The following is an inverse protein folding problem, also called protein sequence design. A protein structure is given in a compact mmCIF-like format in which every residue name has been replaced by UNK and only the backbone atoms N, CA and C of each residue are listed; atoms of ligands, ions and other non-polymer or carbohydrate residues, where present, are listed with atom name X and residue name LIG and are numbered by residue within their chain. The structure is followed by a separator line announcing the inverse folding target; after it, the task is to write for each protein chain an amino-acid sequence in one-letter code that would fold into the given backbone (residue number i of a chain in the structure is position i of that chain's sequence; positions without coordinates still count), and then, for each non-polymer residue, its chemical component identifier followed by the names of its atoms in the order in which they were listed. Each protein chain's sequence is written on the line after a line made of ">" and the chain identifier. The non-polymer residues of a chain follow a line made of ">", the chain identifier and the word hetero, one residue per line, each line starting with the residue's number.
data_IF_625026146109
#
_entry.id   IF_625026146109
#
_cell.length_a   1.000
_cell.length_b   1.000
_cell.length_c   1.000
_cell.angle_alpha   90.00
_cell.angle_beta   90.00
_cell.angle_gamma   90.00
#
_symmetry.space_group_name_H-M   'P 1'
#
loop_
_entity.id
_entity.type
_entity.pdbx_description
1 polymer ?
#
# COMPACT_ATOMS: atom_id res chain seq x y z
N UNK A 1 10.46 21.49 -14.95
CA UNK A 1 9.35 21.21 -16.35
C UNK A 1 8.54 22.64 -16.80
N UNK A 2 8.41 23.40 -16.31
CA UNK A 2 7.35 24.81 -16.90
C UNK A 2 8.66 25.64 -17.40
N UNK A 3 9.92 25.82 -17.46
CA UNK A 3 10.82 26.24 -18.09
C UNK A 3 11.57 25.20 -19.53
N UNK A 4 11.31 23.68 -19.58
CA UNK A 4 11.23 22.46 -20.02
C UNK A 4 10.01 22.89 -21.39
N UNK A 5 8.82 23.24 -21.09
CA UNK A 5 7.49 22.80 -21.56
C UNK A 5 7.63 24.49 -22.46
N UNK A 6 8.24 25.65 -21.09
CA UNK A 6 8.48 27.01 -21.68
C UNK A 6 9.62 26.97 -22.91
N UNK A 7 10.33 26.13 -23.16
CA UNK A 7 11.59 25.75 -23.92
C UNK A 7 11.20 25.10 -25.27
N UNK A 8 10.48 24.44 -25.46
CA UNK A 8 9.90 23.19 -26.46
C UNK A 8 8.78 24.16 -27.04
N UNK A 9 8.02 25.36 -26.34
CA UNK A 9 7.38 26.22 -27.17
C UNK A 9 7.48 27.20 -27.71
N UNK A 10 8.58 27.97 -27.12
CA UNK A 10 9.51 28.43 -27.55
C UNK A 10 10.14 28.25 -28.55
N UNK A 11 10.60 26.91 -28.61
CA UNK A 11 11.58 26.79 -30.07
C UNK A 11 11.10 26.19 -30.94
N UNK A 12 9.90 25.92 -31.65
CA UNK A 12 9.07 24.87 -32.10
C UNK A 12 7.85 25.33 -32.74
N UNK A 13 7.22 25.92 -32.18
CA UNK A 13 5.51 26.09 -32.24
C UNK A 13 5.92 28.00 -32.67
N UNK A 14 4.75 27.93 -33.96
CA UNK A 14 4.45 28.96 -34.40
C UNK A 14 3.43 30.12 -33.61
N UNK A 15 2.79 29.56 -32.31
CA UNK A 15 2.19 30.08 -31.55
C UNK A 15 2.49 30.93 -30.57
N UNK A 16 3.96 30.44 -30.22
CA UNK A 16 4.67 31.21 -29.42
C UNK A 16 5.73 32.86 -29.96
N UNK A 17 5.39 32.71 -31.08
CA UNK A 17 6.16 33.77 -31.68
C UNK A 17 5.40 35.06 -31.86
N UNK A 18 4.20 34.85 -31.02
CA UNK A 18 3.22 35.77 -31.01
C UNK A 18 3.86 37.49 -30.23
N UNK A 19 3.54 38.37 -30.66
CA UNK A 19 4.36 39.01 -30.31
C UNK A 19 4.04 39.97 -28.65
N UNK A 20 2.42 38.71 -27.93
CA UNK A 20 2.01 39.24 -26.98
C UNK A 20 2.52 38.35 -26.11
N UNK A 21 3.39 37.76 -25.93
CA UNK A 21 4.08 36.22 -25.04
C UNK A 21 5.57 37.11 -24.57
N UNK A 22 6.36 36.87 -23.88
CA UNK A 22 7.56 36.77 -23.26
C UNK A 22 7.82 36.05 -22.28
N UNK A 23 9.43 35.76 -22.11
CA UNK A 23 9.42 34.70 -20.82
C UNK A 23 10.41 35.35 -20.01
N UNK A 24 10.21 35.54 -18.46
CA UNK A 24 11.74 35.69 -17.51
C UNK A 24 12.02 34.10 -16.91
N UNK A 25 13.45 34.50 -17.47
CA UNK A 25 14.24 32.98 -17.15
C UNK A 25 14.67 33.13 -15.68
N UNK A 26 15.11 34.18 -15.07
CA UNK A 26 15.21 34.32 -13.83
C UNK A 26 14.36 34.10 -13.15
N UNK A 27 13.15 34.35 -13.28
CA UNK A 27 11.82 34.25 -12.67
C UNK A 27 11.05 32.83 -12.42
N UNK A 28 11.74 32.21 -13.76
CA UNK A 28 10.98 30.65 -13.90
C UNK A 28 9.60 31.31 -14.84
N UNK A 29 8.83 32.60 -15.10
CA UNK A 29 7.83 32.43 -15.16
C UNK A 29 7.66 33.22 -16.83
N UNK A 30 6.41 32.29 -17.36
CA UNK A 30 5.89 32.76 -19.12
C UNK A 30 4.94 34.25 -18.49
N UNK A 31 4.76 35.55 -19.10
CA UNK A 31 3.96 36.33 -18.88
C UNK A 31 3.59 36.83 -20.17
N UNK A 32 2.15 36.98 -20.90
CA UNK A 32 1.28 37.81 -21.26
C UNK A 32 1.72 39.27 -21.47
N UNK A 33 1.65 39.38 -22.81
CA UNK A 33 1.92 40.94 -23.49
C UNK A 33 0.64 41.69 -23.69
N UNK A 34 -0.38 41.47 -23.28
CA UNK A 34 -1.97 41.27 -23.95
C UNK A 34 -2.06 42.63 -22.88
N UNK A 35 -2.45 43.47 -22.97
CA UNK A 35 -3.07 44.77 -22.03
C UNK A 35 -4.40 44.49 -21.76
N UNK A 36 -4.90 44.16 -22.57
CA UNK A 36 -6.84 43.51 -21.54
C UNK A 36 -6.30 42.74 -20.77
N UNK A 37 -5.54 41.53 -20.86
CA UNK A 37 -5.54 40.89 -19.78
C UNK A 37 -4.12 40.38 -19.11
N UNK A 38 -4.14 40.49 -17.84
CA UNK A 38 -2.74 39.57 -16.87
C UNK A 38 -2.46 38.16 -17.29
N UNK A 39 -2.25 37.14 -17.66
CA UNK A 39 -1.74 35.70 -17.08
C UNK A 39 -0.12 35.80 -17.56
N UNK A 40 -0.04 34.89 -16.49
CA UNK A 40 0.90 34.29 -16.48
C UNK A 40 1.07 32.55 -16.61
N UNK A 41 2.53 31.86 -16.54
CA UNK A 41 2.36 30.97 -16.06
C UNK A 41 4.28 30.84 -15.37
N UNK A 42 3.99 29.89 -13.87
CA UNK A 42 5.07 30.37 -13.26
C UNK A 42 5.44 28.26 -12.09
N UNK A 43 6.95 28.34 -12.98
CA UNK A 43 7.52 27.31 -12.08
C UNK A 43 7.21 26.74 -10.19
N UNK A 44 6.22 25.97 -9.89
CA UNK A 44 6.91 26.71 -7.71
C UNK A 44 7.92 25.87 -7.69
N UNK A 45 8.13 26.12 -6.74
CA UNK A 45 8.78 25.35 -5.53
C UNK A 45 8.11 24.03 -4.89
N UNK A 46 8.18 23.37 -4.07
CA UNK A 46 7.51 22.20 -3.76
C UNK A 46 6.94 22.57 -2.21
N UNK A 47 7.49 24.32 -1.49
CA UNK A 47 7.47 24.65 -0.18
C UNK A 47 5.83 25.01 -0.36
N UNK A 48 4.58 24.34 0.24
CA UNK A 48 3.42 24.51 0.44
C UNK A 48 3.47 25.92 1.12
N UNK A 49 4.08 25.76 2.32
CA UNK A 49 3.88 27.24 3.09
C UNK A 49 4.23 28.92 2.54
N UNK A 50 5.17 28.69 1.43
CA UNK A 50 5.05 29.89 0.63
C UNK A 50 4.04 30.25 -0.76
N UNK A 51 3.11 29.40 -0.49
CA UNK A 51 1.95 29.77 -2.05
C UNK A 51 0.66 29.95 -1.23
N UNK A 52 0.17 30.04 -0.07
CA UNK A 52 -0.79 30.94 0.08
C UNK A 52 -1.10 31.92 -0.46
N UNK A 53 -2.67 32.26 -0.74
CA UNK A 53 -2.81 33.34 -1.48
C UNK A 53 -2.75 33.01 -3.40
N UNK A 54 -2.16 32.12 -3.77
CA UNK A 54 -2.50 32.01 -5.37
C UNK A 54 -3.92 32.22 -5.74
N UNK A 55 -3.89 32.35 -6.75
CA UNK A 55 -5.46 32.06 -7.72
C UNK A 55 -5.20 31.62 -8.79
N UNK A 56 -4.39 30.56 -8.87
CA UNK A 56 -4.89 30.04 -10.29
C UNK A 56 -5.70 29.50 -11.32
N UNK A 57 -5.67 29.29 -12.20
CA UNK A 57 -6.71 28.60 -13.04
C UNK A 57 -6.31 27.05 -13.50
N UNK A 58 -5.06 27.04 -13.46
CA UNK A 58 -4.32 25.58 -13.95
C UNK A 58 -3.55 25.42 -13.14
N UNK A 59 -3.36 24.22 -12.70
CA UNK A 59 -2.15 23.63 -11.77
C UNK A 59 -1.62 22.13 -12.53
N UNK A 60 -0.42 22.43 -12.87
CA UNK A 60 -0.10 20.92 -13.34
C UNK A 60 1.14 20.16 -12.31
N UNK A 61 0.67 19.28 -11.60
CA UNK A 61 1.63 18.55 -10.79
C UNK A 61 2.58 17.52 -12.16
N UNK A 62 3.60 18.19 -11.49
CA UNK A 62 4.12 16.56 -12.14
C UNK A 62 5.43 15.91 -11.26
N UNK A 63 5.51 14.48 -11.42
CA UNK A 63 6.13 13.62 -10.45
C UNK A 63 5.67 13.36 -9.55
N UNK A 64 4.11 13.08 -9.23
CA UNK A 64 3.07 13.56 -7.63
C UNK A 64 3.52 12.38 -7.20
N UNK A 65 3.70 11.37 -7.46
CA UNK A 65 4.03 9.70 -7.11
C UNK A 65 4.93 10.03 -5.86
N UNK A 66 6.16 11.03 -5.93
CA UNK A 66 7.20 11.39 -5.07
C UNK A 66 7.23 12.20 -3.87
N UNK A 67 5.75 12.36 -3.90
CA UNK A 67 5.05 13.55 -3.19
C UNK A 67 5.01 12.79 -1.83
N UNK A 68 5.26 13.04 -0.53
CA UNK A 68 5.32 12.78 0.73
C UNK A 68 4.15 13.15 1.22
N UNK A 69 3.33 14.42 0.83
CA UNK A 69 2.13 15.40 1.63
C UNK A 69 1.31 15.27 0.29
N UNK A 70 0.14 15.88 0.44
CA UNK A 70 -0.76 16.57 0.01
C UNK A 70 -0.87 18.24 -0.17
N UNK A 71 -0.01 18.60 1.29
CA UNK A 71 -0.34 19.70 1.73
C UNK A 71 -0.08 20.73 0.36
N UNK A 72 0.70 21.02 -0.67
CA UNK A 72 1.39 21.63 -2.00
C UNK A 72 -0.60 21.15 -2.77
N UNK A 73 -0.56 20.33 -2.95
CA UNK A 73 -1.95 20.16 -3.74
C UNK A 73 -3.09 20.62 -3.08
N UNK A 74 -3.54 20.36 -1.95
CA UNK A 74 -4.73 21.16 -1.21
C UNK A 74 -4.69 22.79 -0.93
N UNK A 75 -3.26 23.45 -0.58
CA UNK A 75 -2.93 24.82 -0.78
C UNK A 75 -3.29 25.49 -2.41
N UNK A 76 -2.67 24.31 -3.45
CA UNK A 76 -3.26 25.12 -4.80
C UNK A 76 -4.46 25.19 -5.35
N UNK A 77 -4.86 23.54 -4.84
CA UNK A 77 -6.75 23.65 -5.43
C UNK A 77 -7.65 24.25 -4.56
N UNK A 78 -7.58 24.35 -3.57
CA UNK A 78 -8.34 24.91 -2.16
C UNK A 78 -8.49 26.44 -2.83
N UNK A 79 -7.29 27.41 -3.66
CA UNK A 79 -7.04 28.66 -4.27
C UNK A 79 -7.56 28.78 -5.32
N UNK A 80 -8.03 27.96 -6.04
CA UNK A 80 -8.77 27.62 -7.56
C UNK A 80 -10.29 27.87 -7.28
N UNK A 81 -10.89 28.51 -6.13
CA UNK A 81 -12.17 28.21 -5.72
C UNK A 81 -12.90 29.20 -6.41
N UNK A 82 -12.36 30.51 -6.58
CA UNK A 82 -13.00 31.64 -7.31
C UNK A 82 -13.04 31.48 -8.64
N UNK A 83 -12.13 30.59 -9.36
CA UNK A 83 -12.50 30.26 -10.88
C UNK A 83 -13.80 29.40 -11.19
N UNK A 84 -14.52 30.07 -12.39
CA UNK A 84 -15.48 29.14 -13.34
C UNK A 84 -14.72 27.95 -13.36
N UNK A 85 -13.89 28.05 -14.28
CA UNK A 85 -13.29 26.47 -14.34
C UNK A 85 -11.52 25.90 -13.90
N UNK A 86 -11.77 25.97 -13.29
CA UNK A 86 -10.45 25.17 -12.34
C UNK A 86 -9.67 23.97 -12.75
N UNK A 87 -8.84 24.35 -13.11
CA UNK A 87 -8.10 22.25 -14.13
C UNK A 87 -6.83 22.22 -13.48
N UNK A 88 -7.08 20.99 -12.45
CA UNK A 88 -6.03 20.58 -11.95
C UNK A 88 -5.77 19.11 -13.12
N UNK A 89 -3.95 19.39 -13.14
CA UNK A 89 -3.64 18.56 -14.05
C UNK A 89 -2.56 17.13 -13.45
N UNK A 90 -2.27 16.07 -13.08
CA UNK A 90 -1.76 15.15 -12.47
C UNK A 90 -1.30 14.47 -13.27
N UNK A 91 0.60 14.23 -13.57
CA UNK A 91 1.48 13.91 -14.56
C UNK A 91 2.73 12.67 -14.04
N UNK A 92 2.67 11.65 -13.98
CA UNK A 92 3.23 10.86 -13.05
C UNK A 92 3.68 9.72 -13.18
N UNK A 93 4.62 8.89 -13.25
CA UNK A 93 5.07 7.47 -13.46
C UNK A 93 4.58 6.96 -11.67
N UNK A 94 4.35 5.47 -12.08
CA UNK A 94 4.48 4.81 -10.48
C UNK A 94 5.38 5.67 -9.93
N UNK A 95 5.66 4.71 -8.23
CA UNK A 95 7.43 5.10 -7.50
C UNK A 95 7.47 3.74 -6.58
N UNK A 96 8.04 4.02 -5.72
CA UNK A 96 8.22 2.96 -4.41
C UNK A 96 7.21 3.91 -2.87
N UNK A 97 6.66 4.74 -3.27
CA UNK A 97 6.01 5.52 -2.15
C UNK A 97 4.75 5.10 -1.99
N UNK A 98 4.62 4.21 -1.57
CA UNK A 98 3.11 3.40 -1.41
C UNK A 98 2.54 4.19 -0.23
N UNK A 99 2.65 4.36 0.36
CA UNK A 99 2.15 5.78 1.89
C UNK A 99 2.15 7.41 0.95
N UNK A 100 2.34 7.51 -0.03
CA UNK A 100 2.22 8.74 -0.18
C UNK A 100 0.62 9.32 -0.95
N UNK A 101 0.54 10.41 -1.06
CA UNK A 101 -0.85 11.02 -1.19
C UNK A 101 -1.48 10.41 -2.44
N UNK A 102 -0.45 10.51 -3.97
CA UNK A 102 -0.79 9.66 -5.03
C UNK A 102 -1.63 8.72 -5.27
N UNK A 103 -0.96 7.29 -4.02
CA UNK A 103 -0.74 6.10 -4.02
C UNK A 103 -2.66 5.75 -3.99
N UNK A 104 -2.69 6.70 -2.50
CA UNK A 104 -4.08 6.66 -2.66
C UNK A 104 -5.31 7.25 -3.52
N UNK A 105 -4.78 8.80 -3.96
CA UNK A 105 -5.40 8.54 -5.11
C UNK A 105 -5.82 8.08 -6.37
N UNK A 106 -4.69 6.93 -6.76
CA UNK A 106 -4.81 6.20 -7.66
C UNK A 106 -5.00 5.36 -8.06
N UNK A 107 -5.81 4.84 -6.46
CA UNK A 107 -6.89 3.50 -6.00
C UNK A 107 -7.84 4.32 -6.25
N UNK A 108 -8.50 5.30 -6.40
CA UNK A 108 -9.87 6.19 -6.08
C UNK A 108 -10.15 6.31 -7.64
N UNK A 109 -9.09 6.54 -8.26
CA UNK A 109 -9.07 6.99 -10.19
C UNK A 109 -9.65 5.46 -10.69
N UNK A 110 -8.66 4.43 -10.21
CA UNK A 110 -8.82 3.04 -10.72
C UNK A 110 -10.55 2.62 -10.68
N UNK A 111 -10.76 2.79 -9.31
CA UNK A 111 -12.58 2.80 -9.23
C UNK A 111 -13.50 3.79 -10.47
N UNK A 112 -12.68 4.81 -10.35
CA UNK A 112 -14.03 5.81 -11.45
C UNK A 112 -13.47 4.90 -13.29
N UNK A 113 -12.49 4.38 -13.54
CA UNK A 113 -12.03 3.98 -14.84
C UNK A 113 -12.46 2.50 -14.43
N UNK A 114 -13.18 1.99 -13.10
CA UNK A 114 -13.83 0.72 -13.47
C UNK A 114 -15.25 0.66 -13.40
N UNK A 115 -16.16 1.59 -13.58
CA UNK A 115 -17.02 2.40 -12.93
C UNK A 115 -17.74 1.83 -11.93
N UNK A 116 -16.55 1.95 -10.69
CA UNK A 116 -17.42 1.28 -9.47
C UNK A 116 -18.25 2.53 -8.50
N UNK A 117 -17.37 4.22 -9.35
CA UNK A 117 -17.86 5.26 -8.66
C UNK A 117 -18.26 6.14 -9.84
N UNK A 118 -19.08 6.60 -10.19
CA UNK A 118 -19.11 7.49 -11.24
C UNK A 118 -18.76 9.12 -10.67
N UNK A 119 -17.52 9.69 -11.62
CA UNK A 119 -16.84 10.92 -11.22
C UNK A 119 -17.10 11.97 -12.65
N UNK A 120 -17.80 12.74 -13.24
CA UNK A 120 -17.39 13.12 -14.63
C UNK A 120 -16.79 14.38 -14.20
N UNK A 121 -16.05 15.02 -13.41
CA UNK A 121 -15.31 16.02 -12.95
C UNK A 121 -14.13 15.04 -13.22
N UNK A 122 -13.86 14.14 -12.70
CA UNK A 122 -11.80 13.37 -12.95
C UNK A 122 -12.26 12.95 -14.43
N UNK A 123 -10.79 13.07 -15.29
CA UNK A 123 -10.41 12.11 -16.33
C UNK A 123 -9.01 11.85 -15.74
N UNK A 124 -9.12 10.02 -15.92
CA UNK A 124 -8.07 9.03 -15.78
C UNK A 124 -7.35 8.55 -17.12
N UNK A 125 -6.49 8.37 -17.16
CA UNK A 125 -5.48 7.86 -17.99
C UNK A 125 -3.96 7.49 -17.55
N UNK A 126 -4.87 5.70 -17.48
CA UNK A 126 -3.52 4.70 -16.96
C UNK A 126 -2.68 3.78 -17.92
N UNK A 127 -1.23 3.98 -18.09
CA UNK A 127 -1.00 2.78 -18.88
C UNK A 127 0.28 2.01 -17.91
N UNK A 128 -0.20 0.56 -17.45
CA UNK A 128 -0.11 -0.16 -16.46
C UNK A 128 -0.02 -1.50 -17.09
N UNK A 129 1.16 -2.32 -17.09
CA UNK A 129 0.96 -3.74 -17.10
C UNK A 129 -0.29 -4.36 -16.21
N UNK A 130 -0.92 -5.31 -17.34
CA UNK A 130 -2.07 -6.33 -16.36
C UNK A 130 -1.02 -7.20 -15.19
N UNK A 131 -1.69 -7.82 -14.21
CA UNK A 131 -1.13 -8.75 -13.00
C UNK A 131 -0.49 -10.15 -13.93
N UNK A 132 -1.13 -10.40 -15.01
CA UNK A 132 -0.24 -11.76 -15.32
C UNK A 132 0.85 -11.26 -16.51
N UNK A 133 0.95 -9.80 -16.98
CA UNK A 133 1.87 -9.46 -17.97
C UNK A 133 3.30 -10.09 -17.69
N UNK A 134 4.17 -10.82 -18.12
CA UNK A 134 5.61 -10.85 -18.38
C UNK A 134 6.51 -9.50 -18.12
N UNK A 135 7.02 -9.15 -17.39
CA UNK A 135 7.82 -7.96 -17.02
C UNK A 135 9.02 -7.34 -18.24
N UNK A 136 9.58 -9.18 -18.53
CA UNK A 136 10.62 -9.18 -19.63
C UNK A 136 9.97 -9.02 -21.00
N UNK A 137 8.53 -8.87 -21.42
CA UNK A 137 7.76 -8.90 -22.71
C UNK A 137 8.13 -7.36 -23.52
N UNK A 138 8.24 -7.68 -24.99
CA UNK A 138 8.48 -6.27 -25.48
C UNK A 138 6.43 -6.12 -26.10
N UNK A 139 5.86 -6.97 -25.50
CA UNK A 139 4.11 -6.56 -25.75
C UNK A 139 3.75 -6.09 -24.08
N UNK A 140 4.50 -6.32 -23.47
CA UNK A 140 4.03 -5.50 -21.83
C UNK A 140 4.53 -4.32 -22.11
N UNK A 141 6.12 -4.16 -22.33
CA UNK A 141 6.48 -3.19 -23.07
C UNK A 141 5.70 -1.83 -23.91
N UNK A 142 5.23 -2.47 -24.66
CA UNK A 142 4.34 -1.56 -25.93
C UNK A 142 2.90 -1.15 -25.26
N UNK A 143 2.63 -1.83 -24.41
CA UNK A 143 1.21 -1.62 -23.30
C UNK A 143 1.49 -0.78 -22.63
N UNK A 144 2.39 -0.23 -21.89
CA UNK A 144 2.63 0.45 -20.94
C UNK A 144 3.88 1.90 -21.71
N UNK A 145 3.97 1.86 -22.62
CA UNK A 145 4.40 2.95 -23.61
C UNK A 145 4.22 2.93 -25.09
N UNK A 146 2.88 3.81 -25.33
CA UNK A 146 2.68 3.58 -26.58
C UNK A 146 3.09 4.11 -27.71
N UNK A 147 4.44 4.96 -27.48
CA UNK A 147 4.91 5.67 -28.03
C UNK A 147 6.33 5.02 -28.25
N UNK A 148 6.71 3.69 -27.99
CA UNK A 148 7.51 3.24 -27.98
C UNK A 148 7.95 2.48 -29.38
N UNK A 149 9.29 3.19 -29.85
CA UNK A 149 9.44 2.80 -31.37
C UNK A 149 9.18 4.01 -32.43
N UNK A 150 8.38 5.00 -31.70
CA UNK A 150 8.43 5.94 -32.62
C UNK A 150 9.40 7.47 -31.79
N UNK A 151 8.68 7.63 -30.24
CA UNK A 151 9.77 8.67 -29.75
C UNK A 151 11.30 7.81 -28.83
N UNK A 152 10.79 6.36 -28.44
CA UNK A 152 12.00 5.50 -27.51
C UNK A 152 12.06 4.54 -27.92
N UNK A 153 13.33 4.16 -28.42
CA UNK A 153 13.63 2.71 -29.22
C UNK A 153 12.99 1.21 -28.52
N UNK A 154 12.79 0.69 -28.99
CA UNK A 154 12.97 -0.92 -28.23
C UNK A 154 14.35 -1.10 -27.92
N UNK A 155 15.54 -0.85 -28.65
CA UNK A 155 16.25 -1.34 -28.37
C UNK A 155 17.11 -0.87 -26.83
N UNK A 156 16.39 0.60 -26.19
CA UNK A 156 16.60 1.40 -25.13
C UNK A 156 16.34 0.39 -24.43
N UNK A 157 14.98 0.01 -24.28
CA UNK A 157 14.42 -0.76 -23.09
C UNK A 157 14.74 -2.17 -23.08
N UNK A 158 14.99 -2.91 -24.29
CA UNK A 158 16.12 -4.25 -23.99
C UNK A 158 17.22 -3.99 -22.99
N UNK A 159 18.23 -2.86 -23.38
CA UNK A 159 18.99 -2.58 -22.75
C UNK A 159 19.04 -2.14 -21.42
N UNK A 160 18.13 -1.79 -21.48
CA UNK A 160 17.62 -1.02 -19.78
C UNK A 160 17.21 -2.19 -18.40
N UNK A 161 16.29 -3.24 -19.43
CA UNK A 161 16.18 -4.17 -18.52
C UNK A 161 17.19 -5.12 -18.37
N UNK A 162 18.69 -5.23 -19.41
CA UNK A 162 19.69 -6.07 -19.42
C UNK A 162 20.71 -4.90 -18.20
N UNK A 163 20.52 -3.99 -18.27
CA UNK A 163 21.09 -3.29 -17.33
C UNK A 163 20.47 -3.34 -15.67
N UNK A 164 19.20 -3.25 -15.61
CA UNK A 164 18.74 -3.66 -14.15
C UNK A 164 18.89 -5.30 -14.27
N UNK A 165 18.56 -6.22 -15.04
CA UNK A 165 18.58 -7.75 -14.06
C UNK A 165 20.14 -7.57 -13.47
N UNK A 166 21.74 -6.77 -14.23
CA UNK A 166 22.92 -6.89 -13.55
C UNK A 166 23.13 -6.07 -13.25
N UNK A 167 22.50 -5.20 -12.51
CA UNK A 167 22.63 -3.95 -11.59
C UNK A 167 22.03 -4.30 -10.55
N UNK A 168 20.94 -5.13 -10.18
CA UNK A 168 20.53 -5.72 -8.86
C UNK A 168 19.10 -4.93 -9.00
N UNK A 169 18.87 -4.79 -7.15
CA UNK A 169 17.38 -4.70 -7.06
C UNK A 169 17.06 -3.06 -7.21
N UNK A 170 18.01 -2.24 -7.12
CA UNK A 170 18.08 -0.99 -7.54
C UNK A 170 17.37 -0.58 -8.10
N UNK A 171 18.05 -1.23 -9.53
CA UNK A 171 18.16 -0.56 -10.85
C UNK A 171 16.71 -1.44 -11.32
N UNK A 172 16.63 -2.58 -11.08
CA UNK A 172 15.41 -3.32 -11.07
C UNK A 172 13.98 -2.25 -10.69
N UNK A 173 13.95 -1.91 -9.56
CA UNK A 173 12.99 -1.24 -8.93
C UNK A 173 12.79 0.40 -10.37
N UNK A 174 14.08 0.82 -10.61
CA UNK A 174 13.84 2.20 -11.68
C UNK A 174 13.09 1.16 -12.86
N UNK A 175 14.07 0.86 -12.57
CA UNK A 175 13.07 -0.08 -14.78
C UNK A 175 11.39 -0.45 -14.09
N UNK A 176 11.27 -0.86 -13.49
CA UNK A 176 9.51 -1.42 -12.49
C UNK A 176 8.76 -0.04 -12.52
N UNK A 177 9.66 0.76 -11.91
CA UNK A 177 8.23 2.85 -11.65
C UNK A 177 9.00 3.31 -12.91
N UNK A 178 9.47 3.56 -13.19
CA UNK A 178 10.19 4.62 -14.71
C UNK A 178 9.61 3.99 -15.58
N UNK A 179 9.84 2.68 -16.13
CA UNK A 179 9.51 2.21 -17.62
C UNK A 179 8.07 1.27 -17.81
N UNK A 180 7.89 0.53 -16.56
CA UNK A 180 6.84 -0.21 -16.48
C UNK A 180 5.73 0.80 -15.98
N UNK A 181 5.95 1.33 -15.47
CA UNK A 181 4.77 1.98 -15.20
C UNK A 181 4.32 1.15 -13.88
N UNK A 182 5.07 0.56 -12.79
CA UNK A 182 4.51 -0.31 -11.69
C UNK A 182 5.03 0.34 -10.18
N UNK A 183 4.16 0.25 -9.40
CA UNK A 183 4.36 0.34 -7.99
C UNK A 183 5.02 -1.05 -7.51
N UNK A 184 6.78 -0.76 -7.21
CA UNK A 184 6.94 -1.86 -6.89
C UNK A 184 8.28 -1.35 -5.40
N UNK A 185 8.34 -2.30 -4.55
CA UNK A 185 8.98 -1.89 -3.64
C UNK A 185 10.40 -2.56 -4.12
N UNK A 186 11.61 -1.79 -3.02
CA UNK A 186 12.81 -2.02 -3.28
C UNK A 186 12.53 -3.54 -2.68
N UNK A 187 13.24 -4.94 -2.80
CA UNK A 187 13.09 -5.66 -2.53
C UNK A 187 14.23 -5.83 -1.56
N UNK A 188 15.01 -5.02 -1.13
CA UNK A 188 16.23 -5.28 -0.28
C UNK A 188 15.79 -4.33 0.94
N UNK A 189 14.17 -3.82 0.90
CA UNK A 189 13.62 -3.14 2.17
C UNK A 189 12.73 -3.74 2.51
N UNK A 190 12.35 -4.75 1.52
CA UNK A 190 10.44 -5.59 2.37
C UNK A 190 11.23 -6.56 2.65
N UNK A 191 11.12 -7.51 4.01
CA UNK A 191 11.08 -9.04 4.04
C UNK A 191 9.85 -9.63 3.30
N UNK A 192 8.55 -9.67 2.97
CA UNK A 192 7.84 -10.21 1.76
C UNK A 192 7.78 -9.11 0.85
N UNK A 193 8.40 -9.45 -0.73
CA UNK A 193 7.55 -8.63 -1.24
C UNK A 193 6.30 -8.43 -1.70
N UNK A 194 5.85 -7.19 -1.90
CA UNK A 194 4.32 -7.30 -2.42
C UNK A 194 3.92 -8.48 -3.16
N UNK A 195 4.47 -8.64 -4.19
CA UNK A 195 4.52 -9.70 -5.09
C UNK A 195 4.57 -10.89 -4.59
N UNK A 196 5.44 -11.27 -3.99
CA UNK A 196 5.29 -13.18 -3.40
C UNK A 196 4.15 -12.95 -1.93
N UNK A 197 3.70 -12.02 -1.37
CA UNK A 197 2.83 -12.00 -1.02
C UNK A 197 1.12 -11.99 -1.37
N UNK A 198 1.31 -11.68 -2.81
CA UNK A 198 0.09 -11.87 -4.07
C UNK A 198 0.18 -13.23 -4.16
N UNK A 199 1.18 -13.42 -4.69
CA UNK A 199 1.82 -14.88 -5.29
C UNK A 199 1.27 -16.79 -4.16
N UNK A 200 1.74 -16.05 -2.83
CA UNK A 200 1.39 -16.92 -1.78
C UNK A 200 -0.48 -16.64 -1.48
N UNK A 201 -1.05 -15.92 -2.01
CA UNK A 201 -2.88 -15.74 -1.35
C UNK A 201 -3.75 -16.46 -2.09
N UNK A 202 -4.63 -17.01 -1.34
CA UNK A 202 -5.25 -18.36 -1.78
C UNK A 202 -6.76 -17.24 -1.09
N UNK A 203 -7.64 -18.42 -2.01
CA UNK A 203 -9.23 -18.03 -1.33
C UNK A 203 -9.54 -18.79 -0.46
N UNK A 204 -8.71 -18.61 0.75
CA UNK A 204 -9.61 -19.82 2.47
C UNK A 204 -11.02 -19.18 3.36
N UNK A 205 -11.58 -19.53 2.32
CA UNK A 205 -12.87 -19.59 3.60
C UNK A 205 -13.37 -20.03 4.36
N UNK A 206 -13.39 -19.41 5.62
CA UNK A 206 -13.48 -20.03 7.06
C UNK A 206 -14.50 -20.84 7.39
N UNK A 207 -16.00 -20.92 6.22
CA UNK A 207 -17.46 -21.92 6.36
C UNK A 207 -16.78 -22.58 5.36
N UNK A 208 -16.02 -22.69 4.60
CA UNK A 208 -15.79 -23.82 4.04
C UNK A 208 -14.60 -25.00 4.45
N UNK A 209 -14.10 -25.04 5.70
CA UNK A 209 -13.35 -25.67 6.66
C UNK A 209 -13.94 -26.88 6.74
N UNK A 210 -13.81 -28.17 6.54
CA UNK A 210 -14.43 -29.68 7.07
C UNK A 210 -13.54 -30.24 7.97
N UNK A 211 -14.34 -30.99 8.81
CA UNK A 211 -13.49 -31.61 9.91
C UNK A 211 -12.94 -31.40 10.76
N UNK A 212 -13.40 -29.99 11.27
CA UNK A 212 -12.72 -29.19 12.17
C UNK A 212 -11.41 -29.43 12.79
N UNK A 213 -10.04 -29.18 11.92
CA UNK A 213 -8.79 -29.58 11.94
C UNK A 213 -7.97 -28.23 13.05
N UNK A 214 -6.99 -28.92 13.79
CA UNK A 214 -6.31 -28.43 14.47
C UNK A 214 -5.75 -27.16 13.52
N UNK A 215 -6.00 -25.88 15.16
CA UNK A 215 -5.32 -24.64 14.36
C UNK A 215 -5.04 -23.85 15.63
N UNK A 216 -4.01 -22.80 15.70
CA UNK A 216 -3.46 -22.05 16.10
C UNK A 216 -4.40 -20.73 16.14
N UNK A 217 -4.60 -19.80 16.84
CA UNK A 217 -5.14 -18.63 16.97
C UNK A 217 -4.34 -17.30 17.52
N UNK A 218 -3.87 -16.62 16.69
CA UNK A 218 -3.45 -15.24 17.21
C UNK A 218 -4.07 -13.92 17.30
N UNK A 219 -3.76 -13.03 18.23
CA UNK A 219 -4.58 -11.74 18.38
C UNK A 219 -3.43 -10.57 18.31
N UNK A 220 -3.55 -9.45 17.62
CA UNK A 220 -2.47 -8.14 18.40
C UNK A 220 -3.89 -7.17 18.27
N UNK A 221 -3.83 -6.21 19.18
CA UNK A 221 -5.01 -5.70 19.77
C UNK A 221 -4.56 -3.91 19.56
N UNK A 222 -5.53 -3.10 19.14
CA UNK A 222 -5.26 -1.81 18.89
C UNK A 222 -6.08 -1.01 19.68
N UNK A 223 -5.84 0.14 20.11
CA UNK A 223 -6.78 0.94 21.17
C UNK A 223 -8.31 1.61 20.05
N UNK A 224 -7.50 2.03 19.25
CA UNK A 224 -8.47 3.07 18.17
C UNK A 224 -7.52 3.63 16.89
N UNK A 225 -6.52 4.13 16.36
CA UNK A 225 -5.69 4.43 15.68
C UNK A 225 -5.17 3.28 14.52
N UNK A 226 -5.15 1.99 15.29
CA UNK A 226 -4.10 0.82 14.24
C UNK A 226 -5.59 -0.21 14.36
N UNK A 227 -5.10 -1.56 13.64
CA UNK A 227 -5.98 -2.71 13.33
C UNK A 227 -5.63 -3.36 14.39
N UNK A 228 -7.18 -3.83 14.80
CA UNK A 228 -6.62 -5.02 15.40
C UNK A 228 -7.07 -6.53 14.96
N UNK A 229 -6.27 -7.24 14.44
CA UNK A 229 -5.89 -8.46 14.06
C UNK A 229 -6.18 -9.85 14.93
N UNK A 230 -7.11 -10.35 13.62
CA UNK A 230 -7.02 -12.14 14.33
C UNK A 230 -6.45 -13.38 13.38
N UNK A 231 -5.39 -13.91 13.50
CA UNK A 231 -4.99 -14.96 12.46
C UNK A 231 -5.39 -16.00 13.25
N UNK A 232 -6.20 -17.21 12.44
CA UNK A 232 -6.07 -18.49 12.26
C UNK A 232 -5.08 -19.26 11.53
N UNK A 233 -4.16 -19.78 12.07
CA UNK A 233 -3.06 -20.58 11.23
C UNK A 233 -3.90 -21.98 10.82
N UNK A 234 -3.48 -22.84 10.10
CA UNK A 234 -3.52 -24.35 10.11
C UNK A 234 -2.40 -24.94 9.65
N UNK A 235 -1.91 -25.80 9.89
CA UNK A 235 -1.01 -27.14 9.34
C UNK A 235 -1.22 -28.40 8.42
N UNK A 236 -1.34 -28.47 7.33
CA UNK A 236 -1.43 -30.13 6.68
C UNK A 236 -0.01 -30.74 6.70
N UNK A 237 -0.06 -31.87 7.94
CA UNK A 237 1.14 -32.75 7.94
C UNK A 237 1.07 -33.52 7.12
N UNK A 238 0.36 -33.52 6.00
CA UNK A 238 0.18 -34.67 4.67
C UNK A 238 1.42 -33.66 3.64
N UNK A 239 0.86 -32.43 3.55
CA UNK A 239 1.57 -31.40 2.43
C UNK A 239 2.84 -30.43 2.84
N UNK A 240 2.98 -30.63 3.83
CA UNK A 240 3.18 -30.37 4.86
C UNK A 240 3.30 -28.53 4.69
N UNK A 241 2.26 -27.77 4.58
CA UNK A 241 2.07 -26.52 4.51
C UNK A 241 1.18 -26.00 5.35
N UNK A 242 1.36 -24.31 6.21
CA UNK A 242 0.73 -23.75 6.40
C UNK A 242 -0.21 -22.97 5.97
N UNK A 243 -1.20 -22.75 6.24
CA UNK A 243 -2.48 -21.75 6.10
C UNK A 243 -2.94 -20.67 6.75
N UNK A 244 -3.11 -19.67 6.94
CA UNK A 244 -3.40 -18.33 7.45
C UNK A 244 -4.05 -17.73 6.97
N UNK A 245 -5.22 -17.42 7.95
CA UNK A 245 -6.37 -16.56 7.40
C UNK A 245 -6.57 -15.25 8.19
N UNK A 246 -6.36 -14.30 7.94
CA UNK A 246 -6.27 -13.16 9.04
C UNK A 246 -7.58 -12.43 8.58
N UNK A 247 -8.23 -11.44 9.59
CA UNK A 247 -9.70 -10.81 9.87
C UNK A 247 -8.84 -9.77 10.65
N UNK A 248 -9.37 -8.06 9.88
CA UNK A 248 -9.01 -7.14 10.10
C UNK A 248 -10.69 -5.84 11.16
N UNK A 249 -10.01 -5.77 12.26
CA UNK A 249 -10.68 -4.96 13.09
C UNK A 249 -10.69 -3.18 13.07
N UNK A 250 -11.29 -2.63 12.89
CA UNK A 250 -11.30 -1.20 13.05
C UNK A 250 -12.21 -0.62 13.90
N UNK A 251 -12.29 0.71 14.60
CA UNK A 251 -13.55 1.51 14.78
C UNK A 251 -13.82 2.03 14.19
N UNK A 252 -15.08 1.77 13.53
CA UNK A 252 -16.21 2.64 12.86
C UNK A 252 -16.10 4.60 13.26
N UNK A 253 -16.37 5.01 14.15
CA UNK A 253 -16.42 6.02 15.11
C UNK A 253 -15.01 6.70 14.54
N UNK A 254 -13.81 6.16 14.80
CA UNK A 254 -12.50 6.39 14.20
C UNK A 254 -12.04 6.57 12.71
N UNK A 255 -13.09 6.28 12.00
CA UNK A 255 -12.83 6.33 11.08
C UNK A 255 -13.09 8.17 9.83
N UNK A 256 -14.27 8.75 10.30
CA UNK A 256 -14.18 9.63 10.11
C UNK A 256 -13.12 10.65 10.07
N UNK A 257 -12.22 11.63 9.01
CA UNK A 257 -11.08 12.57 9.06
C UNK A 257 -9.59 11.22 9.30
N UNK A 258 -9.95 9.85 9.25
CA UNK A 258 -8.28 8.89 9.62
C UNK A 258 -7.92 9.62 7.80
N UNK A 259 -6.37 9.84 7.72
CA UNK A 259 -5.69 9.83 6.66
C UNK A 259 -6.15 8.73 5.79
N UNK A 260 -6.86 7.55 5.98
CA UNK A 260 -7.14 6.04 5.13
C UNK A 260 -8.28 6.28 5.07
N UNK A 261 -9.47 7.19 5.39
CA UNK A 261 -10.96 6.88 5.44
C UNK A 261 -11.19 6.34 4.01
N UNK A 262 -11.42 6.64 3.47
CA UNK A 262 -11.96 6.43 1.94
C UNK A 262 -11.39 5.04 1.21
N UNK A 263 -9.99 4.70 1.42
CA UNK A 263 -9.18 3.00 1.64
C UNK A 263 -9.66 2.11 2.23
N UNK A 264 -10.37 2.52 3.95
CA UNK A 264 -10.97 1.96 4.86
C UNK A 264 -12.17 1.59 5.12
N UNK A 265 -13.00 2.56 4.03
CA UNK A 265 -14.46 2.34 3.88
C UNK A 265 -15.06 1.21 2.58
N UNK A 266 -13.53 1.16 1.76
CA UNK A 266 -13.95 0.29 0.18
C UNK A 266 -13.53 -0.93 0.71
N UNK A 267 -12.15 -1.42 1.67
CA UNK A 267 -11.96 -2.78 2.76
C UNK A 267 -12.95 -2.89 3.52
N UNK A 268 -13.97 -1.99 3.88
CA UNK A 268 -14.76 -2.54 4.81
C UNK A 268 -16.23 -3.11 3.76
N UNK A 269 -16.74 -2.72 2.78
CA UNK A 269 -17.92 -2.21 1.99
C UNK A 269 -17.55 -3.96 1.19
N UNK A 270 -16.20 -4.10 0.59
CA UNK A 270 -16.03 -4.88 0.47
C UNK A 270 -15.83 -6.48 0.90
N UNK A 271 -15.66 -6.13 2.55
CA UNK A 271 -15.93 -7.60 3.74
C UNK A 271 -14.33 -7.79 4.27
N UNK A 272 -13.47 -6.75 3.50
CA UNK A 272 -11.85 -7.32 3.90
C UNK A 272 -11.30 -6.64 5.45
N UNK A 273 -12.20 -5.63 5.82
CA UNK A 273 -12.10 -4.97 6.56
C UNK A 273 -13.53 -5.39 8.05
N UNK A 274 -13.64 -5.46 9.23
CA UNK A 274 -14.78 -5.66 9.69
C UNK A 274 -14.89 -4.00 10.55
N UNK A 275 -15.91 -3.61 10.70
CA UNK A 275 -15.97 -1.95 11.64
C UNK A 275 -16.90 -3.05 12.83
N UNK A 276 -16.28 -2.19 13.99
CA UNK A 276 -17.12 -2.46 15.26
C UNK A 276 -17.23 -1.03 15.60
N UNK A 277 -18.64 -0.83 16.36
CA UNK A 277 -19.27 -0.01 16.70
C UNK A 277 -18.07 1.24 17.65
N UNK A 278 -18.92 2.27 17.78
CA UNK A 278 -17.64 3.21 18.48
C UNK A 278 -16.80 3.59 17.79
N UNK A 279 -15.75 4.60 18.57
CA UNK A 279 -14.68 4.95 18.65
C UNK A 279 -13.14 3.95 19.02
N UNK A 280 -13.20 3.30 19.62
CA UNK A 280 -12.64 2.64 20.35
C UNK A 280 -13.07 1.07 19.81
N UNK A 281 -12.00 0.25 19.71
CA UNK A 281 -12.55 -1.73 19.03
C UNK A 281 -12.95 -2.43 20.60
N UNK A 282 -14.53 -2.72 19.87
CA UNK A 282 -15.09 -3.39 20.73
C UNK A 282 -14.39 -4.92 20.75
N UNK A 283 -14.17 -4.98 22.18
CA UNK A 283 -13.33 -6.08 22.26
C UNK A 283 -14.16 -7.61 22.17
N UNK A 284 -15.62 -7.26 22.36
CA UNK A 284 -16.46 -8.39 22.44
C UNK A 284 -16.60 -8.95 20.96
N UNK A 285 -16.48 -8.29 20.40
CA UNK A 285 -16.37 -8.88 18.74
C UNK A 285 -15.22 -9.45 18.13
N UNK A 286 -14.28 -9.02 19.25
CA UNK A 286 -12.97 -10.43 18.55
C UNK A 286 -12.96 -11.63 19.52
N UNK A 287 -13.26 -11.28 20.93
CA UNK A 287 -14.14 -12.88 21.29
C UNK A 287 -14.99 -13.42 20.96
N UNK A 288 -16.28 -12.59 20.17
CA UNK A 288 -16.62 -13.49 19.59
C UNK A 288 -16.20 -14.23 18.33
N UNK A 289 -15.31 -13.81 17.63
CA UNK A 289 -14.95 -14.00 16.04
C UNK A 289 -14.16 -14.80 16.82
N UNK A 290 -13.62 -15.03 17.87
CA UNK A 290 -12.75 -16.18 18.46
C UNK A 290 -13.48 -17.34 18.33
N UNK A 291 -14.10 -17.02 18.93
CA UNK A 291 -15.56 -18.58 19.54
C UNK A 291 -16.03 -18.51 17.97
N UNK A 292 -16.41 -18.15 17.11
CA UNK A 292 -16.84 -18.32 15.67
C UNK A 292 -15.71 -19.61 15.14
N UNK A 293 -14.92 -19.28 14.99
CA UNK A 293 -13.41 -20.00 14.88
C UNK A 293 -13.64 -21.05 15.26
N UNK A 294 -13.35 -20.96 16.82
CA UNK A 294 -13.56 -22.46 17.69
C UNK A 294 -14.78 -23.22 16.95
N UNK A 295 -15.84 -22.79 16.50
CA UNK A 295 -17.03 -23.40 16.15
C UNK A 295 -16.08 -24.30 14.82
N UNK A 296 -15.38 -24.09 14.10
CA UNK A 296 -14.87 -24.72 12.93
C UNK A 296 -13.38 -25.20 12.86
N UNK A 297 -12.51 -24.88 13.48
CA UNK A 297 -11.29 -25.42 13.81
C UNK A 297 -11.12 -25.78 15.34
N UNK A 298 -10.59 -26.86 15.64
CA UNK A 298 -10.10 -27.33 17.10
C UNK A 298 -9.29 -26.19 17.67
N UNK A 299 -9.43 -25.20 18.19
CA UNK A 299 -7.83 -24.25 18.46
C UNK A 299 -7.13 -24.85 20.18
N UNK A 300 -5.99 -25.06 19.08
CA UNK A 300 -4.83 -26.09 20.55
C UNK A 300 -4.09 -24.67 21.28
N UNK A 301 -4.50 -23.44 20.31
CA UNK A 301 -3.28 -22.50 21.43
C UNK A 301 -4.24 -20.83 21.14
N UNK A 302 -3.86 -20.32 21.68
CA UNK A 302 -4.49 -18.93 21.37
C UNK A 302 -3.28 -17.70 22.22
N UNK A 303 -2.19 -16.94 20.80
CA UNK A 303 -1.43 -16.13 20.98
C UNK A 303 -1.84 -15.23 20.96
N UNK A 304 -1.07 -14.02 21.88
CA UNK A 304 -1.42 -12.75 22.27
C UNK A 304 -0.18 -11.72 23.23
N UNK A 305 -0.23 -10.64 22.55
CA UNK A 305 1.05 -9.96 23.18
C UNK A 305 0.41 -9.18 24.28
N UNK A 306 1.31 -9.94 25.78
CA UNK A 306 0.80 -9.51 27.18
C UNK A 306 1.09 -8.38 27.34
N UNK A 307 1.46 -7.75 26.46
CA UNK A 307 1.48 -5.75 27.23
C UNK A 307 0.05 -5.02 26.80
N UNK A 308 -0.98 -5.47 25.93
CA UNK A 308 -2.18 -4.96 25.48
C UNK A 308 -3.02 -5.94 25.82
N UNK A 309 -3.63 -6.80 26.13
CA UNK A 309 -4.29 -7.75 25.91
C UNK A 309 -5.30 -8.44 26.88
N UNK A 310 -4.87 -7.73 28.16
CA UNK A 310 -5.37 -8.33 29.79
C UNK A 310 -7.06 -8.60 28.70
N UNK A 311 -7.79 -7.43 28.83
CA UNK A 311 -8.99 -7.74 29.01
C UNK A 311 -10.00 -8.69 27.96
N UNK A 312 -9.05 -8.86 26.50
CA UNK A 312 -10.26 -9.64 25.75
C UNK A 312 -9.68 -11.24 26.14
N UNK A 313 -7.90 -11.32 27.17
CA UNK A 313 -7.89 -12.67 27.50
C UNK A 313 -8.46 -13.12 28.89
N UNK A 314 -9.09 -12.23 29.43
CA UNK A 314 -9.92 -12.39 30.95
C UNK A 314 -11.15 -12.92 30.09
N UNK A 315 -11.38 -12.32 29.03
CA UNK A 315 -13.53 -12.53 28.32
C UNK A 315 -12.88 -13.95 28.10
N UNK A 316 -11.75 -13.72 27.17
CA UNK A 316 -11.67 -15.35 26.56
C UNK A 316 -11.31 -16.75 27.43
N UNK A 317 -10.96 -16.13 28.70
CA UNK A 317 -10.87 -17.30 29.69
C UNK A 317 -12.13 -17.32 30.38
N UNK A 318 -13.17 -16.43 30.19
CA UNK A 318 -14.53 -16.76 31.26
C UNK A 318 -15.03 -17.70 30.05
N UNK A 319 -14.75 -17.40 29.18
CA UNK A 319 -15.46 -18.01 27.84
C UNK A 319 -15.02 -19.62 27.20
N UNK A 320 -14.15 -19.93 28.58
CA UNK A 320 -13.46 -21.64 28.95
C UNK A 320 -12.33 -21.86 27.79
N UNK A 321 -11.84 -20.64 27.43
CA UNK A 321 -10.69 -20.90 26.63
C UNK A 321 -9.40 -20.52 27.48
N UNK A 322 -9.61 -20.59 28.69
CA UNK A 322 -8.19 -20.05 29.47
C UNK A 322 -7.22 -21.37 29.32
N UNK A 323 -6.97 -22.45 29.22
CA UNK A 323 -6.50 -23.62 29.18
C UNK A 323 -5.24 -23.12 27.89
N UNK A 324 -5.45 -22.97 26.50
CA UNK A 324 -5.01 -22.66 25.56
C UNK A 324 -4.18 -20.92 25.00
N UNK A 325 -4.45 -20.57 26.08
CA UNK A 325 -4.21 -18.68 25.94
C UNK A 325 -2.38 -18.57 26.41
N UNK A 326 -2.15 -18.29 25.10
CA UNK A 326 -0.28 -18.13 25.82
C UNK A 326 0.35 -16.64 25.10
N UNK A 327 0.67 -15.88 26.51
CA UNK A 327 1.61 -15.07 25.73
C UNK A 327 2.80 -14.89 24.91
N UNK A 328 2.77 -14.19 23.47
CA UNK A 328 4.02 -14.26 22.98
C UNK A 328 4.49 -13.33 22.56
N UNK A 329 5.85 -12.85 23.38
CA UNK A 329 6.36 -11.44 23.51
C UNK A 329 6.74 -11.13 22.20
N UNK A 330 6.62 -9.78 21.76
CA UNK A 330 7.55 -9.22 20.33
C UNK A 330 8.75 -8.87 20.76
N UNK A 331 9.99 -9.75 20.84
CA UNK A 331 11.16 -9.54 20.89
C UNK A 331 11.75 -10.52 19.79
N UNK A 332 13.03 -9.90 19.43
CA UNK A 332 13.70 -10.45 18.56
C UNK A 332 14.43 -11.96 18.98
N UNK A 333 14.68 -13.07 19.80
CA UNK A 333 14.74 -13.93 19.85
C UNK A 333 13.71 -14.69 19.96
N UNK A 334 12.06 -14.53 20.12
CA UNK A 334 11.04 -14.72 20.12
C UNK A 334 10.72 -15.15 18.20
N UNK A 335 11.19 -14.34 17.48
CA UNK A 335 10.31 -13.77 16.15
C UNK A 335 11.51 -14.50 15.61
N UNK A 336 12.17 -14.50 15.70
CA UNK A 336 13.51 -14.92 14.54
C UNK A 336 13.17 -16.32 13.79
N UNK A 337 13.31 -17.31 14.94
CA UNK A 337 12.63 -18.84 14.08
C UNK A 337 11.66 -18.56 13.24
N UNK A 338 10.24 -17.95 13.61
CA UNK A 338 8.92 -17.83 13.35
C UNK A 338 9.52 -17.02 11.73
N UNK A 339 10.11 -16.16 11.97
CA UNK A 339 10.44 -15.27 10.62
C UNK A 339 10.87 -16.23 9.72
N UNK A 340 11.90 -16.89 9.92
CA UNK A 340 12.57 -17.34 8.86
C UNK A 340 11.51 -18.81 8.43
N UNK A 341 11.00 -19.54 9.24
CA UNK A 341 9.96 -20.60 8.80
C UNK A 341 8.94 -19.88 7.88
N UNK A 342 8.32 -18.65 7.78
CA UNK A 342 7.29 -18.88 7.03
C UNK A 342 8.07 -17.82 5.75
N UNK A 343 9.16 -16.98 6.07
CA UNK A 343 9.82 -16.74 4.40
C UNK A 343 10.28 -18.03 3.73
N UNK A 344 10.62 -19.22 4.42
CA UNK A 344 11.04 -20.09 3.61
C UNK A 344 9.87 -21.04 2.93
N UNK A 345 8.41 -21.03 3.82
CA UNK A 345 7.44 -21.53 3.37
C UNK A 345 7.20 -20.50 2.41
N UNK A 346 6.98 -19.18 2.87
CA UNK A 346 6.69 -18.66 1.52
C UNK A 346 7.60 -18.64 -0.05
N UNK A 347 9.07 -18.74 0.24
CA UNK A 347 9.51 -19.06 -1.12
C UNK A 347 9.47 -20.23 -1.64
N UNK A 348 9.17 -20.79 -0.61
CA UNK A 348 9.11 -22.85 -1.15
C UNK A 348 7.72 -22.82 -1.71
N UNK A 349 6.82 -22.12 -1.40
CA UNK A 349 5.28 -22.72 -2.23
C UNK A 349 4.78 -23.55 -0.66
N UNK A 350 4.75 -23.20 0.63
CA UNK A 350 4.20 -23.89 1.43
C UNK A 350 3.16 -22.92 2.76
N UNK A 351 3.92 -22.00 2.25
CA UNK A 351 2.75 -20.98 2.96
C UNK A 351 2.17 -20.41 2.70
N UNK A 352 0.83 -19.91 2.94
CA UNK A 352 -0.35 -19.69 2.17
C UNK A 352 -1.28 -18.52 2.82
N UNK A 353 -1.43 -17.73 2.69
CA UNK A 353 -2.63 -16.31 3.21
C UNK A 353 -3.93 -16.67 2.77
N UNK A 354 -4.96 -15.43 3.15
CA UNK A 354 -5.95 -15.62 2.63
C UNK A 354 -5.67 -14.47 1.78
N UNK A 355 -6.70 -14.43 0.86
CA UNK A 355 -6.42 -12.88 0.06
C UNK A 355 -6.89 -11.82 -0.05
N UNK A 356 -7.19 -11.44 1.50
CA UNK A 356 -7.80 -10.11 1.85
C UNK A 356 -6.47 -9.26 1.15
N UNK A 357 -6.88 -7.95 0.97
CA UNK A 357 -5.44 -7.38 0.36
C UNK A 357 -4.97 -6.59 1.56
N UNK A 358 -5.60 -6.32 2.81
CA UNK A 358 -4.93 -5.86 3.60
C UNK A 358 -3.71 -6.55 4.09
N UNK A 359 -3.53 -8.06 3.85
CA UNK A 359 -1.92 -8.59 3.88
C UNK A 359 -1.44 -8.24 3.24
N UNK A 360 -1.46 -8.06 2.02
CA UNK A 360 -0.08 -7.08 1.33
C UNK A 360 0.09 -6.05 1.58
N UNK A 361 -0.88 -4.90 1.79
CA UNK A 361 -0.81 -4.16 2.40
C UNK A 361 0.25 -3.53 3.86
N UNK A 362 0.05 -5.00 5.02
CA UNK A 362 0.42 -5.30 5.52
C UNK A 362 2.47 -5.37 5.82
N UNK A 363 2.56 -6.51 4.66
CA UNK A 363 3.81 -7.13 4.21
C UNK A 363 4.14 -5.44 3.58
N UNK A 364 4.14 -4.93 3.11
CA UNK A 364 4.49 -3.79 2.47
C UNK A 364 4.72 -2.81 3.42
N UNK A 365 4.50 -2.76 4.63
CA UNK A 365 4.88 -1.98 5.84
C UNK A 365 6.25 -2.57 6.27
N UNK A 366 6.09 -3.72 6.50
CA UNK A 366 6.98 -4.73 7.07
C UNK A 366 8.29 -4.95 6.67
N UNK A 367 9.04 -4.64 7.66
CA UNK A 367 10.84 -4.63 7.67
C UNK A 367 11.02 -5.49 8.63
N UNK A 368 12.17 -5.78 8.18
CA UNK A 368 13.24 -6.98 9.04
C UNK A 368 14.02 -5.99 10.10
N UNK A 369 14.41 -5.73 11.59
CA UNK A 369 15.15 -5.42 12.23
C UNK A 369 15.66 -6.70 12.88
N UNK A 370 17.18 -6.51 13.01
CA UNK A 370 17.78 -7.24 13.51
C UNK A 370 18.89 -6.79 14.61
N UNK A 371 19.03 -7.66 16.17
CA UNK A 371 19.81 -7.71 17.04
C UNK A 371 21.39 -7.64 16.37
N UNK A 372 22.40 -7.45 17.52
CA UNK A 372 23.86 -7.77 17.20
C UNK A 372 24.45 -9.50 16.95
N UNK A 373 23.21 -9.91 17.48
CA UNK A 373 23.63 -11.59 17.41
C UNK A 373 22.66 -12.21 16.19
N UNK A 374 22.19 -11.58 15.32
CA UNK A 374 21.00 -11.77 14.01
C UNK A 374 19.91 -12.02 14.11
N UNK A 375 19.08 -11.90 15.67
CA UNK A 375 18.18 -12.52 15.80
C UNK A 375 16.76 -11.21 14.75
N UNK A 376 16.15 -11.45 14.39
CA UNK A 376 15.32 -10.58 13.73
C UNK A 376 14.02 -10.67 14.13
N UNK A 377 13.34 -9.40 13.71
CA UNK A 377 11.90 -9.11 14.06
C UNK A 377 11.09 -8.42 13.03
N UNK A 378 9.90 -8.60 12.87
CA UNK A 378 9.29 -7.18 11.84
C UNK A 378 9.24 -5.91 12.58
N UNK A 379 9.34 -5.32 11.99
CA UNK A 379 9.08 -3.51 12.71
C UNK A 379 8.36 -3.22 11.32
N UNK A 380 7.49 -1.36 11.80
CA UNK A 380 6.86 -0.70 11.23
C UNK A 380 7.92 -0.33 10.38
N UNK A 381 8.27 0.26 9.19
CA UNK A 381 9.29 0.92 8.10
C UNK A 381 8.41 2.34 8.70
N UNK A 382 7.73 2.61 8.75
CA UNK A 382 6.89 3.87 9.26
C UNK A 382 6.28 4.11 10.50
N UNK A 383 6.34 4.97 11.41
CA UNK A 383 5.77 4.59 12.69
C UNK A 383 4.18 4.72 12.33
N UNK A 384 3.38 5.32 11.58
CA UNK A 384 1.92 5.17 11.15
C UNK A 384 1.79 4.19 10.16
N UNK A 385 2.76 3.44 10.11
CA UNK A 385 2.00 2.21 9.35
C UNK A 385 1.57 1.05 9.67
N UNK A 386 0.95 0.16 9.34
CA UNK A 386 0.22 -1.15 9.58
C UNK A 386 1.06 -2.13 9.44
N UNK A 387 1.06 -3.42 10.57
CA UNK A 387 1.56 -4.42 10.35
C UNK A 387 1.07 -5.54 11.27
N UNK A 388 -0.14 -5.38 11.72
CA UNK A 388 -0.94 -6.37 12.79
C UNK A 388 -1.40 -7.58 12.23
N UNK A 389 -1.47 -7.51 10.83
CA UNK A 389 -1.38 -8.88 10.13
C UNK A 389 -0.50 -10.11 10.45
N UNK A 390 1.11 -9.07 10.12
CA UNK A 390 2.45 -9.96 9.58
C UNK A 390 2.77 -10.22 11.12
N UNK A 391 2.16 -9.89 12.24
CA UNK A 391 2.67 -10.14 13.80
C UNK A 391 1.68 -11.05 14.47
N UNK A 392 0.57 -10.89 13.92
CA UNK A 392 -0.43 -12.89 14.05
C UNK A 392 -0.22 -13.65 13.50
N UNK A 393 0.47 -13.47 11.85
CA UNK A 393 1.16 -14.69 11.84
C UNK A 393 1.93 -15.77 11.94
N UNK A 394 3.09 -14.38 12.57
CA UNK A 394 4.14 -15.16 13.09
C UNK A 394 3.70 -15.32 14.35
N UNK A 395 3.00 -14.92 15.33
CA UNK A 395 2.50 -15.36 16.54
C UNK A 395 1.86 -17.06 16.44
N UNK A 396 1.32 -17.06 15.49
CA UNK A 396 0.19 -18.27 14.90
C UNK A 396 2.03 -19.07 14.87
N UNK A 397 2.72 -18.86 14.11
CA UNK A 397 3.92 -19.80 13.71
C UNK A 397 5.06 -19.51 14.62
N UNK A 398 4.69 -19.25 15.83
CA UNK A 398 5.62 -19.28 16.90
C UNK A 398 4.70 -20.42 17.88
N UNK A 399 3.51 -20.02 17.68
CA UNK A 399 2.82 -21.33 18.36
C UNK A 399 2.77 -22.94 18.01
N UNK A 400 3.16 -22.82 16.75
CA UNK A 400 3.07 -24.19 16.20
C UNK A 400 4.90 -24.77 16.29
N UNK A 401 5.43 -24.21 16.09
CA UNK A 401 6.76 -24.15 16.68
C UNK A 401 7.08 -24.91 18.04
N UNK A 402 6.78 -23.58 19.22
CA UNK A 402 6.20 -24.97 20.26
C UNK A 402 5.27 -25.52 20.63
N UNK A 403 4.57 -26.39 19.96
CA UNK A 403 3.35 -27.66 19.88
C UNK A 403 3.99 -28.59 19.60
N UNK A 404 5.17 -28.80 18.09
CA UNK A 404 5.80 -29.85 17.65
C UNK A 404 7.19 -29.76 18.51
N UNK A 405 7.67 -29.06 19.76
CA UNK A 405 8.13 -29.39 20.76
C UNK A 405 7.44 -29.90 22.33
#
# INVERSE_FOLDING_TARGET
>A
LAVYIAGIMVGNNKIMHRKDIYTFMNEQTIKSRRKDRTAFAQCLTANARTKDGLNASTVIMDEFSQARSSELLTVLTTSMGVRENPLTVIITTASDVFDGPFYEMLQGYKSVLLGEYEDDSVFVHIFEPDLDDPEDAESTWRKVHPHLGVTVSMDFYRQEYKNALRNGSEAMLAFRTKLLNLYAENEQRSWISSTLARHISRPISIDGIKGRPDAMVAIDLSESDDFSAVTMGMYDTAHKNFFFHTSYFFPAGALPGHPNEKLYRVWAEKGYLILTDGDVIDYRRIVDYVLYLNQHVRVLGIGYDPWKSQEVINMLAASGAGNVIKGVRQTYGVFTAPVESFEHGAKTGHVFINDNPINAYCFGNAVLDSDKLENCKPVKRKANQKIDGVITMLMCMRLFIDYER
#
